data_IF_055864372678
#
_entry.id   IF_055864372678
#
_cell.length_a   1.000
_cell.length_b   1.000
_cell.length_c   1.000
_cell.angle_alpha   90.00
_cell.angle_beta   90.00
_cell.angle_gamma   90.00
#
_symmetry.space_group_name_H-M   'P 1'
#
loop_
_entity.id
_entity.type
_entity.pdbx_description
1 polymer ?
#
# COMPACT_ATOMS: atom_id res chain seq x y z
N UNK A 1 -11.81 -1.73 64.62
CA UNK A 1 -12.38 -2.19 63.46
C UNK A 1 -11.08 -1.22 62.57
N UNK A 2 -9.49 -1.98 62.46
CA UNK A 2 -9.40 -1.12 60.79
C UNK A 2 -9.75 -1.51 59.52
N UNK A 3 -10.17 -0.73 58.82
CA UNK A 3 -10.67 -1.08 57.41
C UNK A 3 -9.10 -0.81 56.91
N UNK A 4 -8.79 -2.03 56.02
CA UNK A 4 -8.02 -1.57 55.37
C UNK A 4 -8.17 -1.32 53.89
N UNK A 5 -8.12 0.24 53.72
CA UNK A 5 -7.70 0.32 52.65
C UNK A 5 -7.19 0.22 51.33
N UNK A 6 -7.81 -0.75 50.53
CA UNK A 6 -7.13 -1.74 49.46
C UNK A 6 -7.02 -0.52 48.47
N UNK A 7 -6.04 -0.02 48.08
CA UNK A 7 -6.09 1.00 46.72
C UNK A 7 -6.28 -0.28 45.97
N UNK A 8 -7.13 0.49 44.94
CA UNK A 8 -7.52 -0.31 43.51
C UNK A 8 -6.24 -0.49 42.67
N UNK A 9 -6.12 -1.12 42.03
CA UNK A 9 -4.67 -1.45 41.39
C UNK A 9 -4.77 -0.75 40.35
N UNK A 10 -3.24 0.40 40.16
CA UNK A 10 -3.41 1.36 38.90
C UNK A 10 -3.67 0.49 37.45
N UNK A 11 -4.76 1.17 37.28
CA UNK A 11 -4.72 0.66 35.43
C UNK A 11 -3.45 0.82 35.06
N UNK A 12 -2.89 0.29 34.33
CA UNK A 12 -1.49 0.19 33.61
C UNK A 12 -2.46 0.55 32.28
N UNK A 13 -2.04 1.74 31.71
CA UNK A 13 -2.45 2.69 30.67
C UNK A 13 -1.50 1.93 29.81
N UNK A 14 -1.56 0.70 29.06
CA UNK A 14 -0.43 0.63 27.89
C UNK A 14 -1.08 1.34 26.80
N UNK A 15 0.00 2.07 26.02
CA UNK A 15 -0.34 2.84 24.98
C UNK A 15 0.21 2.05 23.73
N UNK A 16 -0.69 1.92 23.13
CA UNK A 16 -0.40 1.80 21.10
C UNK A 16 0.96 2.86 20.91
N UNK A 17 1.83 1.80 20.21
CA UNK A 17 2.71 3.00 19.43
C UNK A 17 1.58 3.61 18.19
N UNK A 18 2.32 5.23 17.94
CA UNK A 18 1.71 6.05 16.99
C UNK A 18 1.82 5.63 16.11
N UNK A 19 1.60 5.94 14.34
CA UNK A 19 1.65 6.07 13.08
C UNK A 19 1.30 7.04 12.70
N UNK A 20 2.19 8.19 12.25
CA UNK A 20 1.02 8.89 11.16
C UNK A 20 1.39 8.05 9.73
N UNK A 21 0.37 8.25 8.76
CA UNK A 21 0.42 7.74 7.74
C UNK A 21 -0.12 9.26 6.78
N UNK A 22 0.73 9.17 5.77
CA UNK A 22 0.26 10.22 4.97
C UNK A 22 0.23 9.48 3.42
N UNK A 23 -1.19 9.25 3.36
CA UNK A 23 -1.62 8.47 1.61
C UNK A 23 -3.07 9.16 0.96
N UNK A 24 -3.24 8.47 0.32
CA UNK A 24 -4.16 8.57 -0.60
C UNK A 24 -5.99 7.72 0.17
N UNK A 25 -7.03 8.08 -0.16
CA UNK A 25 -8.37 7.16 0.39
C UNK A 25 -8.46 6.80 -0.42
N UNK A 26 -8.82 5.54 -0.17
CA UNK A 26 -8.83 4.40 -1.46
C UNK A 26 -10.35 3.61 -0.91
N UNK A 27 -11.69 3.66 -2.02
CA UNK A 27 -12.83 3.31 -1.46
C UNK A 27 -12.94 1.68 -1.52
N UNK A 28 -11.59 0.96 -2.03
CA UNK A 28 -12.17 0.00 -2.28
C UNK A 28 -11.41 -0.47 -0.35
N UNK A 29 -10.39 0.05 -0.41
CA UNK A 29 -9.88 -0.80 0.71
C UNK A 29 -8.89 -1.59 0.86
N UNK A 30 -8.18 -1.55 -0.66
CA UNK A 30 -7.02 -2.64 -0.94
C UNK A 30 -5.82 -2.04 -0.63
N UNK A 31 -5.59 -0.76 -0.97
CA UNK A 31 -4.32 0.56 -0.94
C UNK A 31 -4.86 1.33 -0.04
N UNK A 32 -3.83 2.63 0.21
CA UNK A 32 -3.79 3.70 0.71
C UNK A 32 -3.95 3.93 2.24
N UNK A 33 -4.57 5.20 2.98
CA UNK A 33 -4.86 5.11 4.29
C UNK A 33 -5.94 3.70 4.89
N UNK A 34 -6.79 2.68 4.42
CA UNK A 34 -7.36 1.97 4.77
C UNK A 34 -7.12 0.50 5.11
N UNK A 35 -5.92 0.51 3.99
CA UNK A 35 -4.73 -0.50 4.16
C UNK A 35 -3.31 -0.32 5.40
N UNK A 36 -3.02 0.74 5.37
CA UNK A 36 -2.47 1.19 6.14
C UNK A 36 -3.20 1.04 7.50
N UNK A 37 -4.03 2.00 8.36
CA UNK A 37 -4.82 1.84 8.89
C UNK A 37 -5.05 0.08 9.53
N UNK A 38 -5.59 -0.77 8.62
CA UNK A 38 -5.97 -2.23 9.16
C UNK A 38 -4.69 -2.69 9.18
N UNK A 39 -3.24 -2.31 9.18
CA UNK A 39 -2.30 -3.14 9.26
C UNK A 39 -1.59 -2.94 10.29
N UNK A 40 -1.85 -1.39 10.33
CA UNK A 40 -1.06 -1.06 12.03
C UNK A 40 -2.15 -1.51 13.13
N UNK A 41 -3.63 -1.72 13.46
CA UNK A 41 -4.21 -1.99 13.47
C UNK A 41 -3.87 -4.03 14.12
N UNK A 42 -3.32 -4.65 13.00
CA UNK A 42 -3.43 -5.63 13.35
C UNK A 42 -2.04 -6.05 13.88
N UNK A 43 -0.56 -5.34 14.11
CA UNK A 43 0.33 -5.03 14.56
C UNK A 43 0.45 -4.22 15.99
N UNK A 44 -1.13 -4.60 16.71
CA UNK A 44 -0.71 -3.34 17.62
C UNK A 44 -0.49 -1.92 17.76
N UNK A 45 -0.56 -1.51 16.64
CA UNK A 45 -0.46 -0.12 16.57
C UNK A 45 -1.78 0.94 16.06
N UNK A 46 -1.97 2.00 16.66
CA UNK A 46 -2.65 3.10 16.52
C UNK A 46 -2.10 3.77 15.26
N UNK A 47 -2.90 3.81 14.25
CA UNK A 47 -2.81 4.67 13.12
C UNK A 47 -3.50 6.25 13.11
N UNK A 48 -2.66 6.82 13.44
CA UNK A 48 -2.96 8.30 12.46
C UNK A 48 -3.07 8.67 11.13
N UNK A 49 -4.02 9.09 10.14
CA UNK A 49 -3.83 9.17 8.80
C UNK A 49 -4.05 10.74 8.46
N UNK A 50 -3.59 11.60 7.44
CA UNK A 50 -3.21 12.46 6.81
C UNK A 50 -3.90 12.41 5.31
N UNK A 51 -4.62 12.86 5.03
CA UNK A 51 -5.15 12.21 3.56
C UNK A 51 -4.72 13.13 2.71
N UNK A 52 -4.29 12.49 1.35
CA UNK A 52 -3.23 13.28 0.66
C UNK A 52 -4.17 13.55 -0.74
N UNK A 53 -4.66 12.16 -1.15
CA UNK A 53 -5.61 12.40 -2.10
C UNK A 53 -6.66 11.51 -1.82
N UNK A 54 -7.72 11.24 -3.22
CA UNK A 54 -9.32 10.21 -3.18
C UNK A 54 -8.90 10.03 -4.35
N UNK A 55 -8.75 8.69 -4.10
CA UNK A 55 -8.77 7.77 -5.68
C UNK A 55 -9.95 7.44 -5.73
N UNK A 56 -10.18 7.64 -7.44
CA UNK A 56 -11.18 6.50 -8.03
C UNK A 56 -10.76 5.52 -8.64
N UNK A 57 -11.72 4.23 -8.00
CA UNK A 57 -11.15 2.89 -8.96
C UNK A 57 -12.02 2.10 -8.42
N UNK A 58 -11.83 0.87 -8.69
CA UNK A 58 -12.54 -0.08 -8.14
C UNK A 58 -11.73 -1.49 -8.01
N UNK A 59 -11.60 -2.76 -7.78
CA UNK A 59 -10.43 -3.67 -7.52
C UNK A 59 -10.28 -4.41 -8.48
N UNK A 60 -10.48 -3.76 -10.01
CA UNK A 60 -9.45 -4.12 -11.32
C UNK A 60 -8.44 -2.93 -11.32
N UNK A 61 -8.71 -1.38 -11.26
CA UNK A 61 -7.91 -0.58 -11.11
C UNK A 61 -7.69 0.61 -10.90
N UNK A 62 -7.02 1.67 -10.43
CA UNK A 62 -7.60 3.31 -10.21
C UNK A 62 -7.72 3.86 -11.76
N UNK A 63 -8.63 4.81 -11.75
CA UNK A 63 -8.80 5.30 -12.23
C UNK A 63 -8.42 7.04 -12.43
N UNK A 64 -8.50 7.57 -11.44
CA UNK A 64 -7.86 8.85 -11.21
C UNK A 64 -7.54 9.02 -9.40
N UNK A 65 -6.73 10.28 -9.22
CA UNK A 65 -6.70 10.77 -8.18
C UNK A 65 -7.13 12.45 -7.66
N UNK A 66 -7.79 12.49 -6.94
CA UNK A 66 -8.09 13.86 -7.07
C UNK A 66 -7.03 13.91 -5.62
N UNK A 67 -6.37 15.11 -6.05
CA UNK A 67 -4.87 15.45 -4.47
C UNK A 67 -5.85 16.34 -3.96
N UNK A 68 -5.69 16.57 -2.46
CA UNK A 68 -6.14 17.12 -1.06
C UNK A 68 -4.82 18.36 -1.45
N UNK A 69 -5.88 19.63 -1.25
CA UNK A 69 -4.85 20.90 -0.60
C UNK A 69 -3.86 20.80 -0.02
N UNK A 70 -2.05 20.96 -0.46
CA UNK A 70 -0.92 21.03 0.62
C UNK A 70 -1.49 21.41 1.72
N UNK A 71 -1.87 22.79 1.67
CA UNK A 71 -1.88 23.28 3.05
C UNK A 71 -2.99 22.74 4.08
N UNK A 72 -3.86 22.13 3.71
CA UNK A 72 -4.98 21.56 4.31
C UNK A 72 -3.98 19.91 4.84
N UNK A 73 -3.06 19.39 3.98
CA UNK A 73 -2.35 18.29 4.76
C UNK A 73 -1.34 18.36 5.97
N UNK A 74 -0.49 19.63 5.36
CA UNK A 74 -0.07 20.64 6.11
C UNK A 74 -0.18 20.79 7.78
N UNK A 75 -1.55 21.14 7.80
CA UNK A 75 -2.36 21.67 8.68
C UNK A 75 -2.64 20.81 9.93
N UNK A 76 -3.47 19.46 8.85
CA UNK A 76 -3.77 18.33 9.68
C UNK A 76 -2.60 17.85 10.41
N UNK A 77 -1.63 17.55 9.46
CA UNK A 77 -0.47 16.96 10.14
C UNK A 77 -0.07 17.56 11.34
N UNK A 78 0.34 19.07 11.06
CA UNK A 78 0.99 19.63 12.31
C UNK A 78 0.43 19.48 13.56
N UNK A 79 -1.44 19.91 13.59
CA UNK A 79 -2.28 19.86 14.30
C UNK A 79 -2.12 18.25 15.23
N UNK A 80 -1.83 16.93 14.41
CA UNK A 80 -1.12 15.85 15.35
C UNK A 80 -0.53 15.77 16.00
N UNK A 81 0.41 15.98 15.38
CA UNK A 81 1.93 16.07 15.65
C UNK A 81 2.35 17.15 16.92
N UNK A 82 1.41 17.90 17.25
CA UNK A 82 1.58 18.83 18.22
C UNK A 82 1.29 17.71 19.55
N UNK A 83 -0.04 17.06 18.99
CA UNK A 83 -0.52 16.93 20.16
C UNK A 83 -0.80 15.21 20.77
N UNK A 84 0.35 14.48 19.87
CA UNK A 84 0.75 12.76 19.61
C UNK A 84 1.74 12.61 19.36
N UNK A 85 2.72 11.81 20.20
CA UNK A 85 3.98 11.77 19.85
C UNK A 85 4.17 10.42 18.70
N UNK A 86 4.60 10.28 17.53
CA UNK A 86 4.57 9.37 16.80
C UNK A 86 5.91 8.54 16.67
N UNK A 87 5.56 7.16 16.50
CA UNK A 87 6.85 6.65 16.61
C UNK A 87 6.97 6.34 15.40
N UNK A 88 6.20 6.12 13.85
CA UNK A 88 7.35 6.03 12.87
C UNK A 88 6.17 7.07 11.57
N UNK A 89 6.72 7.08 10.67
CA UNK A 89 6.05 7.61 9.55
C UNK A 89 5.91 6.55 8.61
N UNK A 90 4.77 6.24 7.98
CA UNK A 90 4.35 5.84 6.59
C UNK A 90 3.97 7.18 5.50
N UNK A 91 4.72 7.20 4.62
CA UNK A 91 4.55 8.12 3.04
C UNK A 91 3.71 7.00 2.05
N UNK A 92 2.45 7.04 1.64
CA UNK A 92 2.05 6.48 0.68
C UNK A 92 1.78 7.24 -0.91
N UNK A 93 0.76 7.79 -1.64
CA UNK A 93 0.39 8.12 -2.63
C UNK A 93 0.43 9.50 -1.85
N UNK A 94 1.30 10.37 -2.86
CA UNK A 94 0.84 12.07 -2.17
C UNK A 94 0.08 12.80 -3.02
N UNK A 95 -0.31 12.36 -4.01
CA UNK A 95 -1.33 12.78 -5.43
C UNK A 95 -0.84 14.23 -5.98
N UNK A 96 0.58 15.47 -5.41
CA UNK A 96 0.58 16.15 -5.78
C UNK A 96 2.32 16.68 -5.44
N UNK A 97 2.99 17.54 -5.97
CA UNK A 97 4.42 18.32 -6.06
C UNK A 97 4.42 18.90 -4.69
N UNK A 98 3.19 19.57 -4.47
CA UNK A 98 3.03 20.25 -3.15
C UNK A 98 2.75 19.79 -2.16
N UNK A 99 2.13 18.82 -2.01
CA UNK A 99 2.02 17.60 -1.08
C UNK A 99 3.14 17.20 -0.53
N UNK A 100 4.08 16.58 -1.52
CA UNK A 100 5.25 15.82 -1.68
C UNK A 100 6.22 16.62 -0.63
N UNK A 101 6.09 18.88 -0.77
CA UNK A 101 7.20 19.12 -0.20
C UNK A 101 6.85 19.75 0.85
N UNK A 102 5.34 19.80 1.34
CA UNK A 102 5.01 20.25 2.67
C UNK A 102 5.25 19.12 3.62
N UNK A 103 5.23 17.19 3.18
CA UNK A 103 5.50 16.37 3.84
C UNK A 103 6.51 16.31 4.30
N UNK A 104 7.92 16.73 3.00
CA UNK A 104 9.36 16.53 3.58
C UNK A 104 9.36 17.68 4.23
N UNK A 105 9.23 18.94 4.54
CA UNK A 105 9.50 19.92 5.54
C UNK A 105 9.01 19.40 6.71
N UNK A 106 7.62 18.65 7.11
CA UNK A 106 7.46 18.29 8.44
C UNK A 106 8.52 17.13 8.62
N UNK A 107 8.32 16.51 8.07
CA UNK A 107 9.49 14.73 7.94
C UNK A 107 11.11 15.37 8.40
N UNK A 108 10.97 16.28 8.11
CA UNK A 108 12.76 16.89 8.50
C UNK A 108 12.41 17.54 9.81
N UNK A 109 11.43 17.80 10.26
CA UNK A 109 11.59 18.10 11.77
C UNK A 109 11.67 17.12 12.92
N UNK A 110 11.15 16.05 12.31
CA UNK A 110 11.50 14.45 13.34
C UNK A 110 12.88 13.27 12.99
N UNK A 111 14.25 13.86 12.74
CA UNK A 111 14.98 13.48 12.24
C UNK A 111 15.00 12.03 12.78
N UNK A 112 14.80 11.73 13.64
CA UNK A 112 14.26 10.70 15.38
C UNK A 112 13.74 9.28 15.05
N UNK A 113 12.49 9.74 14.25
CA UNK A 113 11.64 8.80 13.46
C UNK A 113 11.73 8.40 12.45
N UNK A 114 11.15 7.00 12.15
CA UNK A 114 11.90 6.35 11.31
C UNK A 114 10.51 6.78 9.84
N UNK A 115 10.93 6.55 8.80
CA UNK A 115 10.27 7.13 7.75
C UNK A 115 10.49 5.94 6.94
N UNK A 116 9.12 5.54 6.68
CA UNK A 116 9.12 4.32 5.44
C UNK A 116 8.15 4.95 4.25
N UNK A 117 8.69 5.35 3.29
CA UNK A 117 8.08 5.37 1.98
C UNK A 117 7.74 4.51 1.07
N UNK A 118 6.47 4.64 0.42
CA UNK A 118 6.14 3.40 -0.24
C UNK A 118 5.09 4.28 -1.70
N UNK A 119 5.66 4.87 -2.71
CA UNK A 119 5.51 5.23 -3.64
C UNK A 119 4.18 5.57 -4.44
N UNK A 120 4.01 4.12 -4.12
CA UNK A 120 2.36 3.33 -4.98
C UNK A 120 2.39 4.06 -6.39
N UNK A 121 3.73 4.03 -7.34
CA UNK A 121 3.51 4.55 -8.71
C UNK A 121 3.17 3.51 -9.42
N UNK A 122 2.93 2.48 -9.36
CA UNK A 122 2.68 1.30 -10.74
C UNK A 122 1.34 1.24 -10.57
N UNK A 123 0.03 1.71 -9.28
CA UNK A 123 -1.33 1.74 -9.09
C UNK A 123 -1.67 2.89 -9.94
N UNK A 124 -1.31 4.21 -9.71
CA UNK A 124 -1.79 5.04 -9.99
C UNK A 124 -1.63 5.26 -11.68
N UNK A 125 -2.67 5.68 -12.24
CA UNK A 125 -2.91 5.94 -14.15
C UNK A 125 -1.45 6.91 -14.55
N UNK A 126 -1.23 6.30 -16.19
CA UNK A 126 0.01 7.04 -16.48
C UNK A 126 0.34 8.40 -17.07
N UNK A 127 -1.56 8.94 -17.40
CA UNK A 127 -1.64 9.95 -17.58
C UNK A 127 -1.62 10.96 -15.92
N UNK A 128 -1.13 10.60 -14.86
CA UNK A 128 -1.22 11.02 -13.29
C UNK A 128 0.26 11.43 -13.51
N UNK A 129 1.21 10.29 -14.02
CA UNK A 129 2.34 10.13 -14.26
C UNK A 129 3.35 11.10 -15.30
N UNK A 130 2.72 11.52 -15.96
CA UNK A 130 2.98 12.06 -17.42
C UNK A 130 4.01 13.06 -17.08
N UNK A 131 4.37 13.90 -15.96
CA UNK A 131 5.15 14.43 -15.49
C UNK A 131 6.42 13.71 -14.39
N UNK A 132 7.67 13.84 -14.56
CA UNK A 132 8.67 13.20 -14.06
C UNK A 132 8.89 14.27 -12.72
N UNK A 133 7.88 15.61 -12.43
CA UNK A 133 7.91 16.28 -11.94
C UNK A 133 7.76 15.28 -10.30
N UNK A 134 6.78 14.57 -10.44
CA UNK A 134 6.42 13.84 -8.88
C UNK A 134 7.77 12.66 -8.63
N UNK A 135 8.21 13.07 -9.36
CA UNK A 135 9.05 11.39 -9.43
C UNK A 135 10.62 12.27 -8.75
N UNK A 136 10.92 13.50 -9.12
CA UNK A 136 11.95 13.91 -9.09
C UNK A 136 11.87 14.81 -8.09
N UNK A 137 10.49 15.40 -7.67
CA UNK A 137 10.28 15.80 -6.05
C UNK A 137 10.52 15.03 -4.79
N UNK A 138 10.13 13.68 -5.25
CA UNK A 138 10.41 12.75 -4.16
C UNK A 138 11.94 12.13 -4.24
N UNK A 139 12.43 12.27 -4.95
CA UNK A 139 14.01 11.62 -5.11
C UNK A 139 14.03 12.85 -4.31
N UNK A 140 14.00 13.90 -4.99
CA UNK A 140 15.57 14.87 -3.98
C UNK A 140 14.79 15.75 -2.52
N UNK A 141 13.62 15.15 -2.42
CA UNK A 141 13.14 15.69 -0.75
C UNK A 141 12.71 15.25 0.05
N UNK A 142 12.28 13.85 -0.49
CA UNK A 142 11.81 12.28 0.14
C UNK A 142 13.28 11.50 0.32
N UNK A 143 13.48 10.97 -0.43
CA UNK A 143 14.33 9.74 -0.47
C UNK A 143 15.39 10.17 0.85
N UNK A 144 16.23 11.26 0.59
CA UNK A 144 17.33 11.52 1.39
C UNK A 144 17.05 11.28 2.96
N UNK A 145 15.69 11.40 3.79
CA UNK A 145 15.28 11.47 4.58
C UNK A 145 14.56 10.16 4.89
N UNK A 146 14.45 9.04 4.08
CA UNK A 146 13.61 7.76 4.07
C UNK A 146 14.54 6.65 5.38
N UNK A 147 13.77 6.10 6.13
CA UNK A 147 14.79 4.99 6.91
C UNK A 147 14.88 3.88 5.78
N UNK A 148 13.66 3.31 5.10
CA UNK A 148 13.09 2.38 4.39
C UNK A 148 12.57 2.87 3.44
N UNK A 149 12.79 3.06 1.84
CA UNK A 149 12.07 2.88 0.76
C UNK A 149 12.19 1.69 0.02
N UNK A 150 10.28 1.51 0.20
CA UNK A 150 9.71 0.15 -0.63
C UNK A 150 9.56 0.43 -2.09
N UNK A 151 9.84 -0.49 -3.23
CA UNK A 151 9.81 -0.43 -4.31
C UNK A 151 9.48 -1.67 -5.43
N UNK A 152 8.85 -2.06 -5.94
CA UNK A 152 8.88 -3.11 -7.12
C UNK A 152 10.12 -2.79 -7.94
N UNK A 153 10.33 -3.81 -8.85
CA UNK A 153 11.83 -3.91 -9.65
C UNK A 153 11.49 -2.61 -10.77
N UNK A 154 9.69 -2.36 -11.14
CA UNK A 154 9.42 -1.42 -12.32
C UNK A 154 9.34 0.30 -11.74
N UNK A 155 9.04 0.11 -10.28
CA UNK A 155 9.52 1.23 -9.76
C UNK A 155 10.91 2.05 -9.72
N UNK A 156 11.51 1.00 -9.20
CA UNK A 156 13.02 0.75 -8.85
C UNK A 156 13.87 1.40 -10.49
N UNK A 157 13.02 0.63 -11.60
CA UNK A 157 13.69 1.10 -12.79
C UNK A 157 13.18 2.77 -13.16
N UNK A 158 12.15 3.16 -12.49
CA UNK A 158 11.52 4.17 -12.94
C UNK A 158 12.22 5.53 -12.39
N UNK A 159 12.08 5.53 -11.24
CA UNK A 159 13.21 6.20 -10.66
C UNK A 159 14.52 6.54 -10.77
N UNK A 160 15.40 5.25 -10.75
CA UNK A 160 16.66 5.46 -11.83
C UNK A 160 16.84 6.00 -12.96
N UNK A 161 15.85 5.71 -13.94
CA UNK A 161 15.74 6.89 -15.00
C UNK A 161 15.78 8.19 -15.02
N UNK A 162 15.48 8.54 -14.70
CA UNK A 162 15.27 10.02 -13.86
C UNK A 162 17.06 10.64 -13.81
N UNK A 163 17.29 10.16 -13.99
CA UNK A 163 19.53 10.80 -13.41
C UNK A 163 20.17 10.02 -14.10
N UNK A 164 20.26 8.57 -14.36
CA UNK A 164 20.99 7.93 -14.89
C UNK A 164 21.30 8.05 -16.69
N UNK A 165 22.84 7.90 -16.85
CA UNK A 165 23.31 7.83 -18.17
C UNK A 165 23.29 6.26 -18.59
N UNK A 166 22.25 5.88 -19.85
CA UNK A 166 22.50 4.82 -20.93
C UNK A 166 23.81 3.83 -20.38
N UNK A 167 23.36 2.94 -19.03
CA UNK A 167 24.66 1.54 -19.24
C UNK A 167 23.90 0.84 -19.06
N UNK A 168 25.47 -0.44 -19.90
CA UNK A 168 24.92 -1.75 -19.88
C UNK A 168 25.13 -2.28 -18.52
N UNK A 169 25.49 -2.03 -17.28
CA UNK A 169 25.04 -2.17 -16.45
C UNK A 169 23.95 -2.62 -15.61
N UNK A 170 22.57 -2.16 -16.15
CA UNK A 170 21.33 -2.14 -15.67
C UNK A 170 20.93 -3.12 -14.73
N UNK A 171 21.61 -3.10 -13.04
CA UNK A 171 21.04 -3.86 -12.42
C UNK A 171 20.46 -3.59 -11.09
N UNK A 172 19.74 -4.71 -10.50
CA UNK A 172 19.12 -3.77 -9.25
C UNK A 172 19.92 -3.10 -7.92
N UNK A 173 20.93 -3.76 -8.26
CA UNK A 173 21.93 -3.43 -6.69
C UNK A 173 22.75 -1.91 -7.45
N UNK A 174 22.78 -1.85 -8.39
CA UNK A 174 23.37 -0.48 -9.20
C UNK A 174 22.28 0.63 -9.11
N UNK A 175 21.02 0.49 -9.06
CA UNK A 175 19.99 1.18 -8.93
C UNK A 175 19.92 1.77 -7.57
N UNK A 176 19.69 0.52 -6.51
CA UNK A 176 19.58 0.32 -5.38
C UNK A 176 20.54 1.55 -4.40
N UNK A 177 21.78 0.93 -5.08
CA UNK A 177 22.91 2.14 -4.66
C UNK A 177 22.89 3.36 -4.47
N UNK A 178 22.24 3.84 -5.62
CA UNK A 178 22.02 5.26 -6.08
C UNK A 178 21.43 5.90 -5.14
N UNK A 179 20.07 5.22 -5.01
CA UNK A 179 18.91 5.64 -3.86
C UNK A 179 19.87 5.61 -2.55
N UNK A 180 20.53 4.88 -1.55
CA UNK A 180 21.30 4.99 -0.89
C UNK A 180 22.31 5.78 -0.83
N UNK A 181 23.25 6.44 -1.85
CA UNK A 181 23.56 7.26 -1.94
C UNK A 181 22.99 8.46 -1.80
N UNK A 182 22.20 8.71 -2.02
CA UNK A 182 21.42 10.22 -2.06
C UNK A 182 20.66 10.09 -0.44
N UNK A 183 20.85 9.56 0.16
CA UNK A 183 20.40 9.44 2.01
C UNK A 183 19.40 8.36 2.34
N UNK A 184 19.24 7.14 1.61
CA UNK A 184 18.34 6.66 1.99
C UNK A 184 18.97 5.70 2.49
N UNK A 185 18.26 5.28 3.90
CA UNK A 185 19.34 4.36 4.55
C UNK A 185 19.38 2.69 4.06
N UNK A 186 17.85 2.36 3.59
CA UNK A 186 17.37 1.04 2.86
C UNK A 186 16.83 1.36 2.06
N UNK A 187 16.81 -0.05 1.13
CA UNK A 187 16.03 -0.39 -0.40
C UNK A 187 15.30 -1.57 -0.50
N UNK A 188 14.34 -1.59 -0.23
CA UNK A 188 13.39 -3.03 -0.15
C UNK A 188 12.80 -2.78 -1.42
N UNK A 189 13.76 -3.95 -2.70
CA UNK A 189 13.35 -4.32 -3.78
C UNK A 189 12.08 -5.49 -3.63
N UNK A 190 11.04 -5.33 -4.32
CA UNK A 190 9.92 -6.85 -3.78
C UNK A 190 9.47 -6.86 -5.50
N UNK A 191 9.21 -8.39 -5.25
CA UNK A 191 8.38 -9.37 -6.04
C UNK A 191 9.74 -9.35 -7.85
N UNK A 192 11.12 -9.52 -7.34
CA UNK A 192 11.72 -9.89 -8.69
C UNK A 192 11.50 -11.33 -8.94
N UNK A 193 11.26 -11.60 -10.11
CA UNK A 193 10.87 -12.89 -10.19
C UNK A 193 12.16 -14.18 -10.31
N UNK A 194 12.16 -14.98 -9.35
CA UNK A 194 13.53 -15.67 -9.09
C UNK A 194 13.12 -17.00 -9.38
N UNK A 195 12.43 -17.59 -10.33
CA UNK A 195 12.06 -18.52 -10.54
C UNK A 195 10.26 -18.79 -10.92
N UNK A 196 9.72 -19.51 -12.09
CA UNK A 196 8.28 -19.78 -12.14
C UNK A 196 7.45 -19.73 -10.64
N UNK A 197 8.04 -20.37 -9.82
CA UNK A 197 6.88 -20.36 -8.77
C UNK A 197 7.26 -19.46 -7.43
N UNK A 198 8.40 -18.66 -7.60
CA UNK A 198 8.97 -17.92 -6.39
C UNK A 198 9.20 -16.45 -6.94
N UNK A 199 9.28 -15.69 -6.03
CA UNK A 199 9.49 -14.38 -6.00
C UNK A 199 10.58 -14.01 -4.96
N UNK A 200 10.95 -12.79 -5.38
CA UNK A 200 12.48 -12.76 -4.55
C UNK A 200 12.36 -11.61 -3.92
N UNK A 201 12.41 -11.29 -3.04
CA UNK A 201 12.56 -9.59 -2.27
C UNK A 201 14.24 -9.20 -1.56
N UNK A 202 14.30 -8.59 -1.94
CA UNK A 202 15.89 -8.23 -1.08
C UNK A 202 16.33 -6.48 -1.00
N UNK A 203 16.54 -6.62 0.33
CA UNK A 203 17.24 -5.37 0.99
C UNK A 203 18.27 -4.83 0.64
N UNK A 204 18.29 -3.35 0.59
CA UNK A 204 19.66 -3.47 0.26
C UNK A 204 19.62 -2.19 1.43
N UNK A 205 21.60 -1.86 2.05
CA UNK A 205 22.04 -0.76 2.43
C UNK A 205 23.44 -0.67 1.86
N UNK A 206 23.83 0.35 2.45
CA UNK A 206 24.99 0.79 2.26
C UNK A 206 26.28 -0.04 1.99
N UNK A 207 25.99 -1.28 2.72
CA UNK A 207 27.07 -1.86 2.62
C UNK A 207 26.74 -3.28 1.23
N UNK A 208 25.51 -3.32 0.38
CA UNK A 208 25.19 -3.57 -0.80
C UNK A 208 23.80 -4.41 0.18
N UNK A 209 23.52 -5.98 -0.68
CA UNK A 209 22.19 -6.74 -0.07
C UNK A 209 22.78 -7.31 1.52
N UNK A 210 22.02 -6.59 1.97
CA UNK A 210 21.48 -7.14 3.58
C UNK A 210 21.11 -9.09 3.87
N UNK A 211 20.00 -8.48 3.10
CA UNK A 211 19.27 -9.72 3.01
C UNK A 211 18.12 -10.07 2.04
N UNK A 212 17.87 -11.30 0.85
CA UNK A 212 16.95 -12.09 0.06
C UNK A 212 16.46 -12.84 0.84
N UNK A 213 14.76 -13.05 0.87
CA UNK A 213 13.72 -13.72 1.08
C UNK A 213 13.13 -14.13 -0.21
N UNK A 214 12.93 -15.02 -0.31
CA UNK A 214 12.25 -15.83 -1.38
C UNK A 214 11.04 -16.20 -1.06
N UNK A 215 9.80 -16.51 -1.63
CA UNK A 215 8.64 -16.29 -1.29
C UNK A 215 7.36 -16.94 -2.32
N UNK A 216 6.58 -17.77 -1.83
CA UNK A 216 6.13 -18.75 -2.71
C UNK A 216 5.22 -17.81 -3.61
N UNK A 217 5.27 -18.00 -4.89
CA UNK A 217 4.16 -16.93 -5.89
C UNK A 217 2.81 -17.41 -5.51
N UNK A 218 2.19 -16.39 -4.91
CA UNK A 218 0.66 -16.53 -4.90
C UNK A 218 -0.04 -16.56 -6.47
N UNK A 219 -1.07 -17.69 -6.04
CA UNK A 219 -1.39 -17.84 -7.34
C UNK A 219 -2.92 -16.55 -7.35
N UNK A 220 -2.87 -15.97 -8.91
CA UNK A 220 -4.08 -15.13 -8.76
C UNK A 220 -3.11 -13.57 -8.86
N UNK A 221 -4.11 -12.75 -9.25
CA UNK A 221 -3.84 -11.03 -9.29
C UNK A 221 -4.11 -10.37 -8.04
N UNK A 222 -2.86 -9.70 -7.15
CA UNK A 222 -3.22 -8.90 -6.35
C UNK A 222 -3.29 -7.43 -6.24
N UNK A 223 -4.34 -6.64 -5.16
CA UNK A 223 -3.75 -5.29 -5.25
C UNK A 223 -3.79 -5.32 -3.50
N UNK A 224 -2.93 -3.84 -3.07
CA UNK A 224 -2.63 -3.94 -1.98
C UNK A 224 -1.22 -4.67 -0.99
N UNK A 225 -0.47 -5.64 -1.90
CA UNK A 225 0.57 -6.22 -1.07
C UNK A 225 1.42 -5.91 -0.83
N UNK A 226 1.99 -4.34 -1.76
CA UNK A 226 3.05 -3.46 -1.44
C UNK A 226 2.47 -2.48 -0.23
N UNK A 227 1.48 -2.09 -0.37
CA UNK A 227 0.30 -1.64 0.86
C UNK A 227 0.49 -2.25 2.32
N UNK A 228 -0.09 -3.34 2.08
CA UNK A 228 0.26 -4.28 3.41
C UNK A 228 1.90 -4.60 4.12
N UNK A 229 2.33 -4.76 3.36
CA UNK A 229 4.18 -5.02 3.34
C UNK A 229 4.34 -3.41 3.80
N UNK A 230 4.17 -2.81 3.67
CA UNK A 230 5.56 -1.40 3.75
C UNK A 230 4.52 -0.82 4.90
N UNK A 231 3.11 -0.75 5.48
CA UNK A 231 2.85 -0.53 6.46
C UNK A 231 2.83 -1.62 7.98
N UNK A 232 2.71 -2.99 7.49
CA UNK A 232 3.14 -3.68 8.72
C UNK A 232 5.06 -3.78 9.27
N UNK A 233 5.97 -2.89 7.75
CA UNK A 233 6.95 -2.79 7.87
C UNK A 233 7.21 -1.38 8.97
N UNK A 234 6.76 -0.21 9.11
CA UNK A 234 6.12 0.92 9.71
C UNK A 234 5.85 0.30 11.00
N UNK A 235 5.03 -0.04 11.53
CA UNK A 235 4.24 -1.10 12.18
C UNK A 235 5.30 -2.01 13.58
N UNK A 236 6.22 -2.28 12.66
CA UNK A 236 7.43 -3.24 13.80
C UNK A 236 8.31 -2.56 13.93
N UNK A 237 8.72 -1.42 12.66
CA UNK A 237 9.55 -0.35 13.73
C UNK A 237 9.21 0.25 14.18
N UNK A 238 8.21 0.93 14.90
CA UNK A 238 7.02 1.56 15.49
C UNK A 238 7.16 0.72 16.97
N UNK A 239 7.16 -0.50 16.90
CA UNK A 239 7.38 -1.52 18.08
C UNK A 239 8.72 -1.46 18.50
N UNK A 240 9.84 -0.96 18.05
CA UNK A 240 11.06 -1.14 18.33
C UNK A 240 12.02 -1.90 17.73
N UNK A 241 11.60 -3.03 17.00
CA UNK A 241 12.16 -3.55 15.47
C UNK A 241 13.13 -3.14 14.61
N UNK A 242 14.37 -3.55 14.52
CA UNK A 242 14.95 -3.08 13.70
C UNK A 242 14.53 -3.26 12.30
N UNK A 243 15.38 -2.57 11.25
CA UNK A 243 15.06 -2.99 10.12
C UNK A 243 14.72 -4.12 9.09
N UNK A 244 16.18 -5.11 9.31
CA UNK A 244 16.07 -6.30 8.45
C UNK A 244 14.96 -7.46 9.47
N UNK A 245 15.28 -7.29 10.78
CA UNK A 245 13.73 -8.30 11.04
C UNK A 245 12.53 -7.75 11.24
N UNK A 246 12.47 -6.43 11.05
CA UNK A 246 10.80 -5.89 10.92
C UNK A 246 10.59 -6.28 9.16
N UNK A 247 11.47 -6.33 8.09
CA UNK A 247 11.37 -6.48 6.71
C UNK A 247 10.79 -7.96 6.74
N UNK A 248 12.03 -8.91 7.29
CA UNK A 248 11.75 -10.27 7.24
C UNK A 248 9.77 -10.94 7.90
N UNK A 249 9.66 -10.12 9.44
CA UNK A 249 8.51 -10.14 10.12
C UNK A 249 7.22 -9.90 9.24
N UNK A 250 7.41 -8.73 8.70
CA UNK A 250 6.63 -7.96 7.46
C UNK A 250 5.86 -8.70 6.00
N UNK A 251 6.84 -9.48 5.65
CA UNK A 251 7.13 -10.12 4.66
C UNK A 251 6.31 -11.53 5.13
N UNK A 252 6.29 -12.20 6.16
CA UNK A 252 6.05 -13.25 6.79
C UNK A 252 3.69 -12.92 6.56
N UNK A 253 3.84 -11.83 7.48
CA UNK A 253 2.62 -11.53 7.40
C UNK A 253 1.80 -11.31 6.32
N UNK A 254 2.63 -10.87 5.14
CA UNK A 254 1.84 -10.29 3.99
C UNK A 254 1.63 -11.63 3.39
N UNK A 255 2.43 -12.29 3.50
CA UNK A 255 2.49 -13.80 2.15
C UNK A 255 0.81 -14.30 3.37
N UNK A 256 0.82 -14.45 4.33
CA UNK A 256 0.12 -14.97 5.27
C UNK A 256 -1.22 -14.15 4.82
N UNK A 257 -1.68 -12.53 4.53
CA UNK A 257 -3.05 -12.15 4.11
C UNK A 257 -2.87 -12.27 2.71
N UNK A 258 -2.34 -12.83 1.88
CA UNK A 258 -2.19 -12.83 0.43
C UNK A 258 -2.81 -14.63 0.69
N UNK A 259 -2.41 -15.05 1.14
CA UNK A 259 -2.24 -16.80 1.23
C UNK A 259 -4.40 -16.82 1.56
N UNK A 260 -4.56 -15.96 2.55
CA UNK A 260 -6.30 -15.77 2.55
C UNK A 260 -6.79 -14.34 2.05
N UNK A 261 -6.32 -14.12 0.95
CA UNK A 261 -7.13 -13.29 0.02
C UNK A 261 -8.40 -12.81 -0.74
N UNK A 262 -9.25 -12.45 -0.61
CA UNK A 262 -10.79 -12.16 -1.05
C UNK A 262 -10.66 -11.44 -2.35
N UNK A 263 -11.75 -12.20 -3.07
CA UNK A 263 -12.44 -11.83 -3.97
C UNK A 263 -14.16 -10.69 -3.63
N UNK A 264 -13.44 -9.88 -3.40
CA UNK A 264 -14.51 -8.76 -3.48
C UNK A 264 -15.19 -8.32 -4.42
N UNK A 265 -14.88 -8.04 -5.42
CA UNK A 265 -14.86 -7.44 -6.63
C UNK A 265 -15.19 -8.83 -7.65
N UNK A 266 -15.30 -7.85 -9.48
CA UNK A 266 -14.66 -8.68 -9.98
C UNK A 266 -13.47 -8.43 -10.90
N UNK A 267 -12.28 -7.53 -10.22
CA UNK A 267 -11.17 -7.25 -10.32
C UNK A 267 -10.17 -8.45 -9.83
N UNK A 268 -9.35 -7.80 -8.87
CA UNK A 268 -7.59 -8.22 -8.49
C UNK A 268 -8.48 -8.59 -7.04
N UNK A 269 -7.83 -9.57 -6.05
CA UNK A 269 -7.96 -10.04 -5.22
C UNK A 269 -7.05 -9.01 -3.98
N UNK A 270 -7.74 -8.87 -3.05
CA UNK A 270 -7.40 -7.82 -2.28
C UNK A 270 -7.31 -8.78 -0.60
N UNK A 271 -5.62 -8.59 0.06
CA UNK A 271 -5.46 -9.41 1.23
C UNK A 271 -6.05 -9.31 2.17
N UNK A 272 -6.04 -10.49 3.00
CA UNK A 272 -6.88 -10.29 4.45
C UNK A 272 -5.97 -9.88 5.46
N UNK A 273 -5.94 -8.89 6.30
CA UNK A 273 -4.88 -8.32 7.11
C UNK A 273 -6.04 -8.86 8.30
N UNK A 274 -7.27 -9.46 8.23
CA UNK A 274 -7.37 -10.08 9.62
C UNK A 274 -7.72 -11.44 9.69
N UNK A 275 -7.26 -11.79 8.54
CA UNK A 275 -6.99 -13.85 8.48
C UNK A 275 -7.23 -14.67 9.87
N UNK A 276 -6.23 -13.70 10.64
CA UNK A 276 -5.87 -14.63 12.14
C UNK A 276 -7.58 -14.53 13.01
N UNK A 277 -7.97 -13.50 12.44
CA UNK A 277 -9.34 -13.07 13.72
C UNK A 277 -10.35 -13.92 13.08
N UNK A 278 -10.19 -14.47 11.89
CA UNK A 278 -11.67 -15.56 11.31
C UNK A 278 -11.98 -16.78 12.06
N UNK A 279 -12.66 -17.43 12.23
CA UNK A 279 -12.99 -18.30 12.44
C UNK A 279 -12.51 -19.70 11.44
N UNK A 280 -11.38 -20.60 11.03
CA UNK A 280 -11.80 -21.13 10.02
C UNK A 280 -12.87 -22.04 9.00
N UNK A 281 -14.06 -21.90 10.26
CA UNK A 281 -15.24 -22.29 9.82
C UNK A 281 -15.80 -21.52 8.35
N UNK A 282 -15.30 -20.62 8.63
CA UNK A 282 -15.55 -19.54 7.46
C UNK A 282 -15.11 -19.89 5.79
N UNK A 283 -14.24 -20.44 5.66
CA UNK A 283 -13.67 -20.65 4.55
C UNK A 283 -14.40 -21.44 3.38
N UNK A 284 -15.49 -20.58 2.69
CA UNK A 284 -16.46 -21.03 1.47
C UNK A 284 -15.18 -21.96 0.55
N UNK A 285 -14.93 -22.90 0.25
CA UNK A 285 -13.73 -23.36 -0.93
C UNK A 285 -14.57 -22.49 -2.26
N UNK A 286 -14.20 -21.61 -2.91
CA UNK A 286 -14.08 -21.13 -4.16
C UNK A 286 -13.88 -22.24 -4.87
N UNK A 287 -15.47 -23.12 -5.64
CA UNK A 287 -15.29 -24.05 -6.56
C UNK A 287 -14.65 -23.69 -7.68
N UNK A 288 -13.71 -24.17 -8.34
CA UNK A 288 -12.84 -24.26 -9.66
C UNK A 288 -13.90 -23.30 -10.87
N UNK A 289 -13.68 -22.19 -10.96
CA UNK A 289 -14.49 -21.03 -12.07
C UNK A 289 -14.05 -21.97 -12.88
N UNK A 290 -15.32 -22.84 -13.34
CA UNK A 290 -15.03 -23.04 -15.38
C UNK A 290 -14.51 -21.99 -15.80
N UNK A 291 -13.23 -22.48 -16.38
CA UNK A 291 -12.70 -21.77 -17.94
C UNK A 291 -13.63 -21.34 -18.96
N UNK A 292 -14.25 -20.44 -19.12
CA UNK A 292 -14.75 -19.78 -20.53
C UNK A 292 -14.90 -21.31 -21.42
N UNK A 293 -15.70 -22.05 -21.71
CA UNK A 293 -15.97 -23.08 -22.66
C UNK A 293 -15.81 -22.07 -24.26
N UNK A 294 -14.56 -22.79 -24.70
CA UNK A 294 -14.31 -21.99 -26.50
C UNK A 294 -15.85 -22.20 -26.84
N UNK A 295 -15.63 -21.16 -28.02
CA UNK A 295 -17.33 -21.52 -28.48
C UNK A 295 -17.80 -22.49 -29.14
N UNK A 296 -18.29 -23.70 -29.07
CA UNK A 296 -18.54 -24.67 -30.28
C UNK A 296 -19.06 -23.58 -31.32
N UNK A 297 -18.70 -24.25 -32.50
CA UNK A 297 -18.49 -24.08 -33.86
C UNK A 297 -20.45 -23.68 -33.79
N UNK A 298 -20.83 -22.71 -33.98
CA UNK A 298 -22.64 -22.78 -34.33
C UNK A 298 -22.72 -23.42 -35.58
N UNK A 299 -24.04 -24.85 -35.25
CA UNK A 299 -24.37 -25.33 -36.32
C UNK A 299 -25.70 -24.35 -37.27
N UNK A 300 -25.02 -24.10 -38.58
CA UNK A 300 -25.83 -23.03 -39.58
C UNK A 300 -27.44 -23.65 -39.71
N UNK A 301 -27.86 -24.45 -38.94
CA UNK A 301 -29.19 -24.65 -39.36
C UNK A 301 -30.23 -24.53 -38.33
N UNK A 302 -30.12 -23.89 -37.38
CA UNK A 302 -31.31 -23.95 -36.26
C UNK A 302 -31.72 -22.66 -36.21
N UNK A 303 -33.71 -22.58 -36.16
CA UNK A 303 -34.09 -21.39 -36.89
C UNK A 303 -34.67 -20.83 -35.48
N UNK A 304 -34.06 -19.30 -35.43
CA UNK A 304 -34.39 -17.93 -34.48
C UNK A 304 -35.72 -18.33 -34.07
N UNK A 305 -35.32 -18.70 -32.45
CA UNK A 305 -36.70 -18.30 -31.55
C UNK A 305 -36.52 -16.80 -30.76
N UNK A 306 -37.00 -15.55 -31.18
CA UNK A 306 -36.89 -14.46 -30.64
C UNK A 306 -37.46 -14.81 -29.09
N UNK A 307 -36.72 -13.91 -28.31
CA UNK A 307 -37.65 -13.71 -26.56
C UNK A 307 -37.91 -12.46 -26.68
N UNK A 308 -39.27 -12.53 -26.70
CA UNK A 308 -40.02 -11.36 -26.00
C UNK A 308 -39.34 -10.20 -25.29
N UNK A 309 -38.87 -9.56 -25.44
CA UNK A 309 -38.93 -8.32 -24.18
C UNK A 309 -40.03 -7.48 -23.43
N UNK A 310 -39.99 -7.65 -22.16
CA UNK A 310 -40.56 -6.58 -21.58
C UNK A 310 -40.96 -5.47 -21.38
N UNK A 311 -42.18 -5.11 -22.29
CA UNK A 311 -42.58 -3.83 -22.59
C UNK A 311 -42.86 -2.53 -21.01
N UNK A 312 -41.40 -1.93 -20.93
CA UNK A 312 -41.84 -0.77 -19.59
C UNK A 312 -43.02 0.17 -19.95
N UNK A 313 -43.77 0.70 -18.64
CA UNK A 313 -44.82 1.36 -18.72
C UNK A 313 -44.32 2.81 -19.25
N UNK A 314 -45.38 3.18 -20.08
CA UNK A 314 -45.22 4.77 -20.21
C UNK A 314 -45.63 5.44 -19.25
N UNK A 315 -44.08 7.03 -19.40
CA UNK A 315 -44.29 8.06 -18.13
C UNK A 315 -45.17 8.84 -18.89
N UNK A 316 -45.98 9.12 -17.84
CA UNK A 316 -47.10 9.92 -17.93
C UNK A 316 -46.62 11.34 -17.91
N UNK A 317 -47.24 12.23 -18.99
CA UNK A 317 -47.21 13.77 -19.04
C UNK A 317 -47.81 14.20 -17.70
N UNK A 318 -47.09 14.84 -17.28
CA UNK A 318 -47.71 16.24 -15.85
C UNK A 318 -47.78 17.55 -16.97
N UNK A 319 -48.54 18.13 -17.06
CA UNK A 319 -49.32 19.22 -17.11
C UNK A 319 -49.00 20.69 -16.74
N UNK A 320 -48.11 21.88 -17.03
CA UNK A 320 -47.67 22.41 -16.43
C UNK A 320 -49.37 23.18 -16.03
N UNK A 321 -49.30 23.69 -14.68
CA UNK A 321 -49.93 25.31 -13.83
C UNK A 321 -48.75 26.19 -12.84
#
# INVERSE_FOLDING_TARGET
CNVDHVNPPAVQIQTSPLILSFGATDPVGAVGIQADLASFAAMGCHGLSVVTGILLGDTTHVEDIQAIDADWVADQARILLEDMPVAAFKVGCMGSVENITVIAEIVSDYPDVPLILDPFTTAVPEQVLESDDLVIAMRELLVPQTTLLLLSQVELSRLAETWREPSNDDTLAVDATHLIESGCEFVLVTGTPSDIHEVANTLFDKSGVVREDHWPRQPGTFTGAGATLSATIAAMLANGMDVPEAVREAQEFTVAALAHAQRLGMGKLIPDRYFWARDNGDLVAVGDVDEPGTPDEADPDSPADSPDLPRLPATGKRGAN
#
